data_IF_793158378783
#
_entry.id   IF_793158378783
#
_cell.length_a   1.000
_cell.length_b   1.000
_cell.length_c   1.000
_cell.angle_alpha   90.00
_cell.angle_beta   90.00
_cell.angle_gamma   90.00
#
_symmetry.space_group_name_H-M   'P 1'
#
loop_
_entity.id
_entity.type
_entity.pdbx_description
1 polymer ?
#
# COMPACT_ATOMS: atom_id res chain seq x y z
N UNK A 1 -18.58 3.97 12.83
CA UNK A 1 -17.21 3.68 13.31
C UNK A 1 -17.63 2.22 13.55
N UNK A 2 -17.74 1.47 12.60
CA UNK A 2 -18.19 -0.22 13.18
C UNK A 2 -18.15 -1.25 12.23
N UNK A 3 -17.93 -0.38 10.74
CA UNK A 3 -18.61 -1.62 9.57
C UNK A 3 -16.62 -2.01 9.67
N UNK A 4 -15.53 -1.93 9.67
CA UNK A 4 -13.82 -2.07 9.62
C UNK A 4 -13.66 -3.33 10.43
N UNK A 5 -14.65 -2.87 11.78
CA UNK A 5 -14.62 -4.69 12.47
C UNK A 5 -14.93 -6.12 12.14
N UNK A 6 -15.97 -5.92 10.68
CA UNK A 6 -16.70 -6.88 10.68
C UNK A 6 -16.46 -7.53 9.37
N UNK A 7 -14.88 -7.91 9.20
CA UNK A 7 -14.64 -8.36 8.01
C UNK A 7 -13.63 -9.47 8.56
N UNK A 8 -13.87 -10.79 8.93
CA UNK A 8 -13.54 -12.13 9.17
C UNK A 8 -14.67 -13.02 9.63
N UNK A 9 -15.35 -13.72 8.91
CA UNK A 9 -15.83 -14.88 9.85
C UNK A 9 -14.96 -16.12 10.82
N UNK A 10 -15.36 -16.89 11.81
CA UNK A 10 -14.06 -17.43 12.65
C UNK A 10 -14.61 -18.79 11.71
N UNK A 11 -13.51 -19.18 11.02
CA UNK A 11 -13.77 -20.48 10.73
C UNK A 11 -12.51 -21.11 9.49
N UNK A 12 -11.44 -19.96 8.79
CA UNK A 12 -10.72 -20.04 8.02
C UNK A 12 -9.32 -20.57 8.48
N UNK A 13 -9.34 -21.43 9.26
CA UNK A 13 -8.31 -22.44 9.38
C UNK A 13 -8.03 -23.73 8.72
N UNK A 14 -7.11 -23.60 7.86
CA UNK A 14 -6.30 -24.79 7.59
C UNK A 14 -7.03 -25.64 5.91
N UNK A 15 -6.82 -24.98 4.92
CA UNK A 15 -7.27 -26.06 3.78
C UNK A 15 -5.70 -26.25 3.62
N UNK A 16 -6.17 -27.63 3.67
CA UNK A 16 -4.08 -28.23 3.41
C UNK A 16 -4.10 -27.82 1.86
N UNK A 17 -2.97 -27.52 1.51
CA UNK A 17 -2.39 -27.50 -0.16
C UNK A 17 -2.19 -29.08 -0.28
N UNK A 18 -3.06 -29.50 -1.13
CA UNK A 18 -2.26 -30.92 -1.24
C UNK A 18 -1.69 -31.15 -2.66
N UNK A 19 -0.45 -30.86 -2.41
CA UNK A 19 0.06 -30.81 -4.05
C UNK A 19 1.55 -30.71 -4.03
N UNK A 20 2.67 -31.67 -4.09
CA UNK A 20 3.90 -31.13 -4.16
C UNK A 20 4.33 -29.89 -4.67
N UNK A 21 4.63 -29.20 -3.55
CA UNK A 21 5.36 -27.68 -4.04
C UNK A 21 5.70 -26.58 -2.71
N UNK A 22 6.98 -26.76 -2.48
CA UNK A 22 7.55 -25.70 -1.78
C UNK A 22 7.09 -25.78 -0.17
N UNK A 23 7.73 -25.75 0.76
CA UNK A 23 7.21 -25.44 2.19
C UNK A 23 6.99 -23.93 2.44
N UNK A 24 5.68 -23.65 1.90
CA UNK A 24 5.13 -21.73 2.35
C UNK A 24 4.41 -21.87 3.28
N UNK A 25 5.81 -20.98 4.30
CA UNK A 25 4.91 -20.34 5.35
C UNK A 25 3.78 -19.32 5.31
N UNK A 26 2.63 -19.97 5.17
CA UNK A 26 0.89 -18.82 4.89
C UNK A 26 1.19 -17.87 5.89
N UNK A 27 0.66 -16.48 6.38
CA UNK A 27 0.41 -16.10 6.66
C UNK A 27 -1.20 -15.56 6.83
N UNK A 28 -2.11 -15.22 7.87
CA UNK A 28 -3.23 -15.03 7.88
C UNK A 28 -3.71 -13.89 6.94
N UNK A 29 -4.76 -13.39 6.09
CA UNK A 29 -4.76 -13.04 4.63
C UNK A 29 -5.04 -11.57 5.73
N UNK A 30 -5.97 -11.72 6.85
CA UNK A 30 -6.13 -10.19 7.16
C UNK A 30 -4.81 -9.53 8.22
N UNK A 31 -4.04 -10.43 8.04
CA UNK A 31 -2.48 -10.09 9.11
C UNK A 31 -1.65 -9.11 7.60
N UNK A 32 -2.02 -9.82 6.52
CA UNK A 32 -1.02 -9.59 5.16
C UNK A 32 -1.78 -8.41 5.36
N UNK A 33 -2.97 -8.30 5.10
CA UNK A 33 -3.85 -7.17 4.47
C UNK A 33 -3.63 -5.51 5.73
N UNK A 34 -3.64 -5.77 7.17
CA UNK A 34 -3.08 -4.85 8.12
C UNK A 34 -2.23 -4.39 7.55
N UNK A 35 -0.88 -5.40 7.54
CA UNK A 35 0.52 -4.83 7.61
C UNK A 35 0.28 -4.17 6.16
N UNK A 36 -0.18 -4.73 5.16
CA UNK A 36 -0.26 -3.77 4.19
C UNK A 36 -0.55 -2.29 4.15
N UNK A 37 -1.53 -2.47 4.68
CA UNK A 37 -2.15 -1.08 5.10
C UNK A 37 -1.44 -0.16 5.65
N UNK A 38 -0.71 -0.69 6.69
CA UNK A 38 0.22 -0.08 7.72
C UNK A 38 1.18 0.47 7.13
N UNK A 39 1.86 -0.29 5.91
CA UNK A 39 2.91 -0.04 5.16
C UNK A 39 2.92 1.28 4.52
N UNK A 40 1.64 1.16 3.43
CA UNK A 40 0.98 2.29 3.00
C UNK A 40 1.09 3.96 3.19
N UNK A 41 0.36 3.34 4.84
CA UNK A 41 0.05 4.65 5.64
C UNK A 41 1.16 5.43 6.30
N UNK A 42 2.43 4.85 6.54
CA UNK A 42 3.82 4.79 6.60
C UNK A 42 4.25 5.84 5.64
N UNK A 43 4.34 5.51 4.22
CA UNK A 43 4.50 5.64 3.29
C UNK A 43 3.61 6.79 2.11
N UNK A 44 2.79 6.93 2.54
CA UNK A 44 1.67 7.97 2.12
C UNK A 44 2.20 9.10 1.32
N UNK A 45 3.01 10.06 2.57
CA UNK A 45 4.19 11.00 1.98
C UNK A 45 5.48 11.17 1.60
N UNK A 46 5.54 9.89 1.06
CA UNK A 46 7.32 9.60 0.22
C UNK A 46 6.44 9.56 -1.45
N UNK A 47 5.42 9.23 -1.31
CA UNK A 47 4.34 9.17 -2.87
C UNK A 47 4.05 10.32 -2.91
N UNK A 48 5.12 11.02 -3.99
CA UNK A 48 4.75 12.21 -4.47
C UNK A 48 3.32 12.38 -5.88
N UNK A 49 2.87 11.38 -6.38
CA UNK A 49 1.62 11.05 -6.70
C UNK A 49 0.28 10.94 -6.27
N UNK A 50 0.67 10.84 -4.62
CA UNK A 50 -0.32 10.68 -3.59
C UNK A 50 -0.61 12.14 -3.11
N UNK A 51 0.40 12.50 -2.50
CA UNK A 51 0.48 13.97 -1.81
C UNK A 51 0.85 15.34 -2.82
N UNK A 52 0.83 14.95 -4.33
CA UNK A 52 1.12 16.12 -5.04
C UNK A 52 2.92 16.57 -5.03
N UNK A 53 3.42 16.99 -6.13
CA UNK A 53 4.72 17.55 -6.00
C UNK A 53 4.76 19.02 -5.52
N UNK A 54 5.37 19.76 -5.09
CA UNK A 54 5.27 21.07 -5.28
C UNK A 54 6.26 21.22 -6.87
N UNK A 55 6.11 22.35 -7.35
CA UNK A 55 6.65 23.21 -8.54
C UNK A 55 7.88 22.68 -8.34
N UNK A 56 8.41 23.56 -7.35
CA UNK A 56 10.15 23.08 -6.92
C UNK A 56 10.59 21.71 -6.45
N UNK A 57 9.73 20.55 -6.26
CA UNK A 57 10.37 19.22 -6.16
C UNK A 57 9.58 18.42 -6.97
N UNK A 58 9.21 18.83 -7.45
CA UNK A 58 8.71 18.58 -9.29
C UNK A 58 9.74 18.50 -10.65
N UNK A 59 10.51 17.14 -10.90
CA UNK A 59 11.25 17.54 -11.73
C UNK A 59 11.01 17.40 -13.38
N UNK A 60 9.63 17.70 -13.47
CA UNK A 60 9.18 17.89 -14.35
C UNK A 60 8.09 19.21 -14.88
N UNK A 61 8.22 20.12 -13.88
CA UNK A 61 7.94 21.16 -13.85
C UNK A 61 8.53 21.96 -14.99
N UNK A 62 7.96 22.31 -16.12
CA UNK A 62 9.01 23.26 -16.64
C UNK A 62 9.52 24.65 -16.47
N UNK A 63 10.85 25.16 -16.63
CA UNK A 63 11.56 26.14 -16.14
C UNK A 63 11.01 27.37 -16.79
N UNK A 64 10.46 28.26 -15.54
CA UNK A 64 9.51 29.34 -16.49
C UNK A 64 10.71 30.10 -16.57
N UNK A 65 11.50 30.21 -17.78
CA UNK A 65 12.36 31.39 -17.94
C UNK A 65 11.51 32.63 -18.48
N UNK A 66 11.99 33.93 -17.17
CA UNK A 66 11.03 35.11 -17.79
C UNK A 66 12.12 35.45 -18.58
N UNK A 67 12.25 35.28 -19.65
CA UNK A 67 12.94 37.03 -20.90
C UNK A 67 12.21 37.90 -20.18
N UNK A 68 13.43 38.79 -19.80
CA UNK A 68 13.27 40.41 -19.60
C UNK A 68 13.47 40.40 -21.37
N UNK A 69 12.50 41.30 -22.22
CA UNK A 69 12.35 41.70 -22.96
C UNK A 69 12.97 43.04 -23.11
#
# INVERSE_FOLDING_TARGET
>A
NNISQKLCPPGTSDVPLIGNGTRLNCIKVFQAASDLKQFCLQNVHHDLLLTGASSTTNPFTPQKVCSFL
#
